data_IF_714558840850
#
_entry.id   IF_714558840850
#
_cell.length_a   1.000
_cell.length_b   1.000
_cell.length_c   1.000
_cell.angle_alpha   90.00
_cell.angle_beta   90.00
_cell.angle_gamma   90.00
#
_symmetry.space_group_name_H-M   'P 1'
#
loop_
_entity.id
_entity.type
_entity.pdbx_description
1 polymer ?
#
# COMPACT_ATOMS: atom_id res chain seq x y z
N UNK A 1 36.77 -39.24 0.48
CA UNK A 1 37.06 -37.95 -0.39
C UNK A 1 36.71 -37.49 0.47
N UNK A 2 37.24 -36.02 0.63
CA UNK A 2 37.69 -34.92 2.11
C UNK A 2 36.33 -34.24 1.87
N UNK A 3 35.02 -34.47 2.81
CA UNK A 3 33.73 -33.67 3.17
C UNK A 3 34.41 -31.79 3.78
N UNK A 4 35.83 -31.62 3.34
CA UNK A 4 36.10 -30.16 3.56
C UNK A 4 35.72 -29.36 2.26
N UNK A 5 36.04 -29.52 0.83
CA UNK A 5 36.31 -29.51 -0.06
C UNK A 5 34.67 -28.96 -0.84
N UNK A 6 34.53 -27.58 -1.05
CA UNK A 6 32.82 -27.44 -1.68
C UNK A 6 33.38 -26.66 -2.80
N UNK A 7 32.81 -26.79 -3.86
CA UNK A 7 32.80 -26.25 -5.39
C UNK A 7 32.43 -24.28 -4.91
N UNK A 8 32.13 -24.04 -6.02
CA UNK A 8 32.40 -21.94 -5.92
C UNK A 8 31.04 -22.01 -6.07
N UNK A 9 30.35 -22.77 -6.75
CA UNK A 9 29.06 -23.25 -7.16
C UNK A 9 27.75 -23.13 -5.36
N UNK A 10 28.64 -24.47 -4.84
CA UNK A 10 27.96 -24.72 -3.71
C UNK A 10 28.61 -23.76 -2.55
N UNK A 11 29.28 -22.83 -2.34
CA UNK A 11 29.70 -22.40 -1.70
C UNK A 11 28.58 -20.79 -2.17
N UNK A 12 28.40 -20.50 -3.15
CA UNK A 12 27.81 -19.46 -3.38
C UNK A 12 25.93 -19.70 -3.34
N UNK A 13 25.53 -20.99 -3.29
CA UNK A 13 24.69 -21.61 -2.64
C UNK A 13 24.46 -21.75 -1.42
N UNK A 14 25.13 -21.70 -0.55
CA UNK A 14 25.73 -21.91 0.62
C UNK A 14 24.98 -20.26 1.53
N UNK A 15 25.95 -19.39 0.96
CA UNK A 15 25.91 -17.87 1.13
C UNK A 15 24.83 -17.17 1.03
N UNK A 16 23.86 -17.89 -0.03
CA UNK A 16 22.63 -17.36 -0.75
C UNK A 16 21.47 -17.82 0.15
N UNK A 17 21.73 -18.98 0.83
CA UNK A 17 20.64 -19.45 1.54
C UNK A 17 20.65 -18.51 2.99
N UNK A 18 21.65 -18.26 3.78
CA UNK A 18 22.50 -17.47 4.65
C UNK A 18 21.44 -15.84 4.27
N UNK A 19 21.50 -15.71 3.52
CA UNK A 19 21.08 -14.12 3.41
C UNK A 19 19.77 -14.45 2.97
N UNK A 20 19.34 -15.29 2.46
CA UNK A 20 17.88 -15.76 2.46
C UNK A 20 16.79 -16.31 3.28
N UNK A 21 17.46 -16.79 4.27
CA UNK A 21 16.91 -16.53 5.98
C UNK A 21 16.95 -15.74 6.72
N UNK A 22 17.42 -14.57 6.42
CA UNK A 22 17.50 -13.39 7.37
C UNK A 22 16.37 -12.68 6.87
N UNK A 23 15.33 -12.33 8.07
CA UNK A 23 14.10 -12.23 7.81
C UNK A 23 14.37 -10.52 7.38
N UNK A 24 15.45 -9.68 8.63
CA UNK A 24 15.82 -8.09 7.74
C UNK A 24 16.15 -8.14 6.27
N UNK A 25 16.71 -9.16 5.59
CA UNK A 25 17.30 -8.82 4.31
C UNK A 25 16.34 -8.80 3.42
N UNK A 26 14.87 -9.53 3.68
CA UNK A 26 14.02 -9.89 2.74
C UNK A 26 13.26 -8.73 2.42
N UNK A 27 12.76 -7.53 3.45
CA UNK A 27 12.50 -6.48 2.99
C UNK A 27 13.44 -5.44 3.72
N UNK A 28 14.70 -5.18 3.04
CA UNK A 28 15.67 -4.18 3.23
C UNK A 28 15.22 -2.89 2.74
N UNK A 29 15.46 -1.75 3.51
CA UNK A 29 14.64 -0.43 3.19
C UNK A 29 16.54 0.03 3.08
N UNK A 30 17.11 0.57 1.79
CA UNK A 30 18.58 1.31 1.86
C UNK A 30 18.16 2.82 0.55
N UNK A 31 18.93 3.38 2.06
CA UNK A 31 18.83 5.00 1.10
C UNK A 31 20.40 5.12 0.45
N UNK A 32 20.17 5.80 -0.35
CA UNK A 32 21.72 6.06 -1.21
C UNK A 32 21.12 6.88 -2.55
N UNK A 33 22.36 7.71 -3.14
CA UNK A 33 22.38 8.03 -4.34
C UNK A 33 22.43 7.36 -5.24
N UNK A 34 21.36 7.13 -6.02
CA UNK A 34 21.51 6.22 -7.82
C UNK A 34 22.63 6.73 -8.69
N UNK A 35 23.63 5.67 -9.00
CA UNK A 35 24.64 5.84 -9.49
C UNK A 35 24.12 5.11 -11.01
N UNK A 36 25.24 5.41 -12.10
CA UNK A 36 25.21 4.14 -13.55
C UNK A 36 23.95 3.58 -13.67
N UNK A 37 22.74 4.37 -12.91
CA UNK A 37 21.36 4.15 -13.76
C UNK A 37 21.15 3.31 -15.24
N UNK A 38 20.36 2.74 -16.01
CA UNK A 38 20.38 1.90 -16.79
C UNK A 38 19.05 1.17 -16.59
N UNK A 39 18.18 2.00 -17.86
CA UNK A 39 16.63 1.05 -18.21
C UNK A 39 17.34 0.03 -19.36
N UNK A 40 17.33 -1.21 -19.33
CA UNK A 40 17.55 -2.50 -20.05
C UNK A 40 16.35 -2.51 -21.04
N UNK A 41 16.25 -1.88 -22.65
CA UNK A 41 15.09 -1.77 -23.13
C UNK A 41 14.36 -2.60 -23.30
N UNK A 42 15.47 -3.78 -23.61
CA UNK A 42 15.13 -5.32 -24.10
C UNK A 42 14.18 -6.36 -22.96
N UNK A 43 14.56 -5.93 -21.98
CA UNK A 43 13.90 -6.67 -20.71
C UNK A 43 13.04 -5.82 -19.96
N UNK A 44 12.83 -4.38 -19.55
CA UNK A 44 12.49 -3.78 -18.92
C UNK A 44 13.04 -3.36 -17.84
N UNK A 45 14.13 -4.06 -16.94
CA UNK A 45 14.81 -4.42 -16.26
C UNK A 45 15.48 -3.02 -15.62
N UNK A 46 15.69 -2.31 -14.30
CA UNK A 46 16.78 -1.34 -14.13
C UNK A 46 17.51 -2.25 -13.57
N UNK A 47 18.94 -1.18 -13.37
CA UNK A 47 19.89 -1.69 -13.25
C UNK A 47 20.37 -0.54 -12.76
N UNK A 48 20.90 -0.16 -11.94
CA UNK A 48 21.56 0.36 -10.58
C UNK A 48 22.69 0.47 -9.80
N UNK A 49 23.33 1.57 -9.18
CA UNK A 49 24.46 1.21 -7.96
C UNK A 49 23.61 1.96 -6.74
N UNK A 50 23.34 1.61 -5.74
CA UNK A 50 23.04 2.75 -4.98
C UNK A 50 24.06 2.98 -3.86
N UNK A 51 24.80 4.48 -3.76
CA UNK A 51 26.15 4.71 -2.71
C UNK A 51 25.68 5.47 -1.72
N UNK A 52 26.59 5.43 -1.00
CA UNK A 52 26.90 6.41 0.10
C UNK A 52 28.11 7.32 0.40
N UNK A 53 28.52 7.84 1.21
CA UNK A 53 29.92 8.30 1.02
C UNK A 53 31.04 7.30 1.65
N UNK A 54 30.89 5.99 1.86
CA UNK A 54 31.77 4.63 1.98
C UNK A 54 31.73 3.76 1.58
N UNK A 55 29.83 3.28 1.09
CA UNK A 55 29.49 1.99 0.20
C UNK A 55 28.79 2.49 -0.73
N UNK A 56 28.92 1.08 -1.39
CA UNK A 56 27.93 0.76 -3.00
C UNK A 56 27.34 -0.24 -3.04
N UNK A 57 26.15 -0.40 -3.10
CA UNK A 57 25.54 -1.54 -3.56
C UNK A 57 24.90 -1.99 -4.93
N UNK A 58 25.37 -2.88 -5.80
CA UNK A 58 24.42 -3.19 -7.19
C UNK A 58 23.19 -3.39 -6.85
N UNK A 59 21.89 -3.00 -7.29
CA UNK A 59 20.11 -2.89 -7.59
C UNK A 59 19.84 -3.17 -8.44
N UNK A 60 19.03 -4.19 -8.75
CA UNK A 60 18.50 -4.92 -10.32
C UNK A 60 16.72 -4.71 -9.33
N UNK A 61 16.08 -3.91 -10.44
CA UNK A 61 14.50 -4.01 -10.58
C UNK A 61 14.10 -4.18 -11.85
N UNK A 62 13.11 -5.43 -11.71
CA UNK A 62 12.60 -5.64 -12.33
C UNK A 62 11.56 -5.26 -13.02
N UNK A 63 11.05 -5.14 -14.07
CA UNK A 63 10.20 -4.73 -14.99
C UNK A 63 8.76 -4.46 -14.02
N UNK A 64 8.34 -5.50 -13.58
CA UNK A 64 6.83 -5.51 -13.05
C UNK A 64 7.33 -4.84 -11.82
N UNK A 65 8.06 -4.39 -11.13
CA UNK A 65 8.34 -3.46 -10.13
C UNK A 65 8.74 -2.21 -10.40
N UNK A 66 9.34 -1.78 -11.63
CA UNK A 66 9.98 -0.86 -12.38
C UNK A 66 8.69 0.13 -12.57
N UNK A 67 7.56 -0.71 -13.31
CA UNK A 67 6.33 -0.34 -13.77
C UNK A 67 5.53 1.14 -12.92
N UNK A 68 5.67 0.52 -11.31
CA UNK A 68 5.15 0.68 -10.31
C UNK A 68 5.77 2.15 -9.84
N UNK A 69 6.82 2.62 -10.40
CA UNK A 69 7.49 3.51 -9.90
C UNK A 69 7.20 4.86 -10.56
N UNK A 70 6.98 5.73 -10.09
CA UNK A 70 5.98 7.15 -10.69
C UNK A 70 6.61 8.09 -10.85
N UNK A 71 7.99 8.23 -10.69
CA UNK A 71 9.34 8.98 -10.98
C UNK A 71 10.51 8.43 -12.34
N UNK A 72 11.06 9.34 -12.47
CA UNK A 72 11.81 8.73 -13.90
C UNK A 72 13.39 8.89 -12.92
N UNK A 73 13.75 8.17 -12.45
CA UNK A 73 15.55 7.93 -11.60
C UNK A 73 16.42 8.18 -12.51
N UNK A 74 17.40 9.25 -11.84
CA UNK A 74 18.83 8.90 -12.84
C UNK A 74 19.67 9.55 -11.76
N UNK A 75 21.07 9.34 -12.52
CA UNK A 75 22.05 9.49 -11.06
C UNK A 75 21.87 10.70 -10.51
N UNK A 76 22.62 10.87 -9.37
CA UNK A 76 22.43 11.73 -8.47
C UNK A 76 21.48 11.87 -7.95
N UNK A 77 20.53 11.09 -7.72
CA UNK A 77 18.99 11.21 -7.03
C UNK A 77 19.32 10.49 -5.51
N UNK A 78 19.11 11.01 -4.67
CA UNK A 78 18.94 10.06 -3.48
C UNK A 78 17.28 9.86 -3.22
N UNK A 79 17.42 8.36 -3.01
CA UNK A 79 15.98 7.56 -3.04
C UNK A 79 16.39 6.66 -2.10
N UNK A 80 15.01 6.09 -1.27
CA UNK A 80 15.08 4.79 -0.86
C UNK A 80 14.55 3.73 -1.59
N UNK A 81 15.60 2.79 -1.98
CA UNK A 81 15.30 1.16 -2.65
C UNK A 81 14.69 0.21 -1.27
N UNK A 82 13.39 -0.17 -1.32
CA UNK A 82 13.00 -1.69 -0.76
C UNK A 82 12.78 -2.61 -1.32
N UNK A 83 13.61 -3.84 -1.16
CA UNK A 83 13.48 -5.15 -1.61
C UNK A 83 14.45 -5.75 -0.96
N UNK A 84 14.58 -7.36 -1.16
CA UNK A 84 15.51 -8.29 -0.58
C UNK A 84 17.00 -8.02 -1.23
N UNK A 85 17.64 -8.73 -0.47
CA UNK A 85 18.96 -8.47 -0.65
C UNK A 85 19.69 -10.35 -0.92
N UNK A 86 20.25 -10.73 -1.47
CA UNK A 86 20.49 -11.93 -2.23
C UNK A 86 21.76 -11.92 -3.29
N UNK A 87 22.06 -13.08 -3.16
CA UNK A 87 23.57 -13.49 -4.18
C UNK A 87 22.71 -13.78 -5.54
N UNK A 88 23.68 -13.10 -6.32
CA UNK A 88 23.72 -13.32 -7.55
C UNK A 88 24.59 -14.34 -7.88
N UNK A 89 24.02 -16.07 -7.77
CA UNK A 89 25.00 -17.04 -8.05
C UNK A 89 26.08 -17.46 -9.10
N UNK A 90 25.52 -17.08 -10.51
CA UNK A 90 26.95 -17.06 -11.42
C UNK A 90 28.18 -16.16 -10.71
N UNK A 91 27.91 -14.92 -10.32
CA UNK A 91 29.62 -14.51 -10.30
C UNK A 91 29.28 -13.90 -8.55
N UNK A 92 28.59 -14.57 -8.24
CA UNK A 92 28.60 -14.55 -6.19
C UNK A 92 28.43 -12.96 -5.31
N UNK A 93 28.15 -12.10 -6.06
CA UNK A 93 28.06 -10.87 -5.92
C UNK A 93 26.57 -11.05 -5.09
N UNK A 94 26.81 -9.66 -3.92
CA UNK A 94 25.35 -9.80 -3.60
C UNK A 94 24.97 -8.36 -3.72
N UNK A 95 23.91 -8.34 -4.08
CA UNK A 95 22.32 -7.68 -4.77
C UNK A 95 21.60 -6.76 -4.06
N UNK A 96 20.90 -5.76 -4.01
CA UNK A 96 19.79 -5.49 -4.05
C UNK A 96 18.63 -5.84 -4.84
N UNK A 97 17.75 -6.91 -5.12
CA UNK A 97 16.47 -6.86 -5.80
C UNK A 97 15.17 -5.83 -5.18
N UNK A 98 15.49 -4.19 -5.89
CA UNK A 98 14.66 -3.92 -5.58
C UNK A 98 13.39 -4.26 -6.07
N UNK A 99 12.26 -3.95 -5.18
CA UNK A 99 10.38 -3.91 -5.18
C UNK A 99 9.86 -2.77 -5.54
N UNK A 100 10.73 -1.59 -4.95
CA UNK A 100 10.24 -0.25 -4.69
C UNK A 100 11.10 0.99 -4.19
N UNK A 101 10.62 1.78 -5.28
CA UNK A 101 12.12 3.32 -4.99
C UNK A 101 11.12 4.75 -5.06
N UNK A 102 11.63 5.34 -4.08
CA UNK A 102 11.10 6.53 -3.05
C UNK A 102 12.14 7.32 -3.50
N UNK A 103 11.49 8.39 -3.73
CA UNK A 103 12.78 9.70 -3.30
C UNK A 103 12.80 9.60 -2.20
N UNK A 104 14.09 10.34 -1.63
CA UNK A 104 14.50 10.52 -0.19
C UNK A 104 13.78 11.06 0.92
N UNK A 105 13.40 12.69 0.65
CA UNK A 105 12.26 13.41 0.61
C UNK A 105 10.88 12.95 0.91
N UNK A 106 10.56 12.10 0.34
CA UNK A 106 8.83 11.21 0.49
C UNK A 106 9.41 10.06 1.31
N UNK A 107 10.48 9.22 1.24
CA UNK A 107 10.97 7.89 1.64
C UNK A 107 10.25 7.67 2.84
N UNK A 108 10.57 8.00 4.13
CA UNK A 108 10.62 8.11 5.44
C UNK A 108 8.99 7.75 5.69
N UNK A 109 7.95 8.65 4.85
CA UNK A 109 6.41 8.54 5.18
C UNK A 109 6.23 7.09 4.56
N UNK A 110 6.52 6.55 3.27
CA UNK A 110 6.42 5.59 2.37
C UNK A 110 7.29 4.64 3.06
N UNK A 111 7.79 4.63 3.81
CA UNK A 111 8.11 3.40 4.56
C UNK A 111 7.60 3.14 5.90
N UNK A 112 7.14 4.04 6.45
CA UNK A 112 6.07 4.15 7.69
C UNK A 112 4.89 3.33 7.10
N UNK A 113 4.56 3.31 6.04
CA UNK A 113 3.37 3.31 5.30
C UNK A 113 3.76 1.71 5.48
N UNK A 114 4.62 1.21 4.27
CA UNK A 114 4.70 0.28 4.41
C UNK A 114 5.20 -0.91 4.96
N UNK A 115 5.46 -0.80 6.18
CA UNK A 115 5.51 -1.02 7.51
C UNK A 115 4.47 -1.48 8.68
N UNK A 116 3.28 -0.52 8.38
CA UNK A 116 2.31 -0.27 8.93
C UNK A 116 1.46 -1.14 8.19
N UNK A 117 1.40 -1.62 6.57
CA UNK A 117 0.90 -2.13 5.83
C UNK A 117 1.18 -3.77 5.92
N UNK A 118 2.30 -3.92 6.17
CA UNK A 118 2.28 -5.40 6.32
C UNK A 118 2.48 -6.32 7.86
N UNK A 119 2.68 -5.49 8.65
CA UNK A 119 2.36 -5.90 10.08
C UNK A 119 0.62 -6.07 10.09
N UNK A 120 -0.73 -4.82 9.24
CA UNK A 120 -1.47 -5.35 9.41
C UNK A 120 -2.02 -6.46 8.06
N UNK A 121 -1.39 -6.60 7.32
CA UNK A 121 -1.00 -7.82 6.57
C UNK A 121 -1.21 -9.46 7.64
N UNK A 122 -0.07 -9.59 7.60
CA UNK A 122 0.40 -9.90 8.77
C UNK A 122 -0.56 -10.51 9.69
N UNK A 123 -1.15 -9.75 10.57
CA UNK A 123 -2.53 -9.94 11.14
C UNK A 123 -3.36 -10.42 10.85
N UNK A 124 -3.68 -10.40 9.49
CA UNK A 124 -5.28 -11.17 8.91
C UNK A 124 -6.01 -9.69 8.48
N UNK A 125 -5.38 -8.67 8.66
CA UNK A 125 -6.85 -7.86 8.75
C UNK A 125 -7.61 -7.60 7.20
N UNK A 126 -6.58 -7.91 6.53
CA UNK A 126 -6.68 -7.47 5.08
C UNK A 126 -7.16 -8.78 3.91
N UNK A 127 -7.61 -9.87 4.65
CA UNK A 127 -8.06 -11.32 4.82
C UNK A 127 -9.12 -11.16 3.38
N UNK A 128 -9.54 -12.24 2.68
CA UNK A 128 -10.83 -12.20 1.90
C UNK A 128 -11.92 -12.43 2.96
N UNK A 129 -11.54 -13.67 3.66
CA UNK A 129 -12.51 -14.19 4.81
C UNK A 129 -13.19 -13.19 5.82
N UNK A 130 -12.49 -11.91 5.99
CA UNK A 130 -13.14 -10.89 6.64
C UNK A 130 -13.45 -10.16 6.53
N UNK A 131 -13.64 -9.80 5.28
CA UNK A 131 -14.51 -8.90 4.37
C UNK A 131 -15.88 -9.45 4.42
N UNK A 132 -17.17 -8.61 5.07
CA UNK A 132 -17.92 -8.32 4.91
C UNK A 132 -19.12 -8.81 3.68
N UNK A 133 -20.04 -9.54 3.01
CA UNK A 133 -21.10 -9.25 2.15
C UNK A 133 -21.87 -8.11 2.33
N UNK A 134 -21.74 -7.18 0.70
CA UNK A 134 -22.81 -6.34 0.64
C UNK A 134 -24.29 -6.80 0.99
N UNK A 135 -24.99 -6.15 1.77
CA UNK A 135 -26.21 -6.43 1.55
C UNK A 135 -26.92 -5.83 0.18
N UNK A 136 -27.76 -6.76 -0.37
CA UNK A 136 -28.63 -6.38 -2.17
C UNK A 136 -29.32 -5.16 -1.94
N UNK A 137 -29.78 -5.32 -1.13
CA UNK A 137 -30.96 -4.09 -0.47
C UNK A 137 -30.73 -3.03 0.45
N UNK A 138 -29.57 -2.44 0.59
CA UNK A 138 -29.45 -1.18 1.77
C UNK A 138 -30.60 -0.45 1.92
N UNK A 139 -31.48 -0.46 3.02
CA UNK A 139 -32.02 0.98 3.78
C UNK A 139 -31.48 1.62 4.35
N UNK A 140 -30.18 1.59 4.87
CA UNK A 140 -29.55 2.87 5.34
C UNK A 140 -28.46 2.65 5.08
N UNK A 141 -27.66 3.39 4.29
CA UNK A 141 -26.75 4.15 4.29
C UNK A 141 -26.25 5.29 4.65
N UNK A 142 -24.95 4.48 5.71
CA UNK A 142 -24.26 6.03 6.44
C UNK A 142 -22.62 6.42 5.46
N UNK A 143 -22.82 7.67 5.24
CA UNK A 143 -21.47 8.40 4.80
C UNK A 143 -21.26 8.93 5.41
N UNK A 144 -19.71 8.80 5.38
CA UNK A 144 -18.78 9.97 6.28
C UNK A 144 -17.64 10.04 5.46
N UNK A 145 -18.20 11.39 5.17
CA UNK A 145 -17.32 12.20 4.20
C UNK A 145 -17.52 13.72 4.80
N UNK A 146 -16.59 14.87 3.80
CA UNK A 146 -16.61 16.23 3.92
C UNK A 146 -18.35 16.62 3.73
N UNK A 147 -18.88 17.69 4.39
CA UNK A 147 -20.34 17.92 4.60
C UNK A 147 -20.72 18.83 3.51
N UNK A 148 -19.84 19.25 2.18
CA UNK A 148 -19.69 19.76 1.05
C UNK A 148 -18.41 19.28 -0.09
N UNK A 149 -19.01 18.96 -1.44
CA UNK A 149 -18.11 18.72 -2.22
C UNK A 149 -18.62 17.83 -3.01
N UNK A 150 -18.39 17.48 -4.32
CA UNK A 150 -18.36 16.75 -5.69
C UNK A 150 -19.09 15.03 -5.31
N UNK A 151 -17.91 14.45 -4.42
CA UNK A 151 -18.43 13.27 -3.83
C UNK A 151 -19.60 13.23 -3.10
N UNK A 152 -20.36 14.44 -2.20
CA UNK A 152 -21.58 14.06 -1.82
C UNK A 152 -22.29 13.99 -2.46
N UNK A 153 -22.29 15.02 -3.64
CA UNK A 153 -23.47 15.47 -4.76
C UNK A 153 -23.48 14.20 -5.47
N UNK A 154 -22.37 13.74 -5.99
CA UNK A 154 -22.52 12.28 -6.36
C UNK A 154 -22.90 10.96 -5.79
N UNK A 155 -22.74 10.77 -4.35
CA UNK A 155 -23.57 9.78 -3.78
C UNK A 155 -24.81 9.95 -3.34
N UNK A 156 -25.00 11.33 -3.64
CA UNK A 156 -26.80 11.34 -3.61
C UNK A 156 -27.40 11.52 -4.90
N UNK A 157 -26.83 11.40 -5.80
CA UNK A 157 -27.31 11.98 -7.21
C UNK A 157 -27.64 10.10 -7.65
N UNK A 158 -26.45 9.63 -7.18
CA UNK A 158 -26.43 8.39 -8.30
C UNK A 158 -27.28 7.24 -6.91
N UNK A 159 -27.46 7.30 -5.73
CA UNK A 159 -28.12 6.63 -4.79
C UNK A 159 -29.47 7.13 -5.33
N UNK A 160 -29.97 8.82 -5.00
CA UNK A 160 -31.11 9.09 -6.13
C UNK A 160 -31.71 8.47 -6.56
N UNK A 161 -30.93 8.30 -7.70
CA UNK A 161 -31.33 7.77 -9.15
C UNK A 161 -31.59 6.34 -9.30
N UNK A 162 -30.57 5.22 -8.38
CA UNK A 162 -30.63 4.33 -8.55
C UNK A 162 -31.12 3.21 -7.54
N UNK A 163 -31.23 3.85 -6.15
CA UNK A 163 -31.86 3.07 -5.23
C UNK A 163 -32.49 4.32 -4.15
N UNK A 164 -33.18 4.85 -4.81
CA UNK A 164 -34.40 5.64 -4.33
C UNK A 164 -35.07 5.35 -2.97
N UNK A 165 -34.88 4.02 -2.29
CA UNK A 165 -35.70 3.82 -1.30
C UNK A 165 -34.42 4.11 0.11
N UNK A 166 -33.23 3.82 -0.22
CA UNK A 166 -32.28 4.10 0.75
C UNK A 166 -32.28 5.50 1.39
N UNK A 167 -32.43 5.24 2.72
CA UNK A 167 -31.74 6.51 3.82
C UNK A 167 -30.76 6.48 3.54
N UNK A 168 -29.99 7.97 2.82
CA UNK A 168 -28.60 8.40 3.31
C UNK A 168 -28.77 9.00 5.00
N UNK A 169 -27.79 8.79 5.46
CA UNK A 169 -27.33 9.14 6.81
C UNK A 169 -25.87 9.93 6.78
N UNK A 170 -26.13 11.16 6.45
CA UNK A 170 -24.62 11.87 6.85
C UNK A 170 -24.18 12.15 7.86
N UNK A 171 -22.97 11.53 7.80
CA UNK A 171 -21.67 12.32 8.61
C UNK A 171 -20.94 12.66 8.80
N UNK A 172 -20.95 14.22 8.19
CA UNK A 172 -20.07 15.28 7.55
C UNK A 172 -18.80 15.26 8.55
N UNK A 173 -17.53 15.09 8.42
CA UNK A 173 -15.85 15.17 8.97
C UNK A 173 -15.01 15.79 8.09
N UNK A 174 -14.12 16.14 8.47
CA UNK A 174 -12.68 16.63 7.70
C UNK A 174 -12.22 15.25 7.39
N UNK A 175 -11.86 15.38 5.95
CA UNK A 175 -11.34 14.11 5.21
C UNK A 175 -9.89 14.49 4.94
N UNK A 176 -9.34 15.88 5.62
CA UNK A 176 -7.79 15.94 5.12
C UNK A 176 -7.26 17.37 6.48
N UNK A 177 -6.37 16.72 6.79
CA UNK A 177 -5.89 17.47 7.90
C UNK A 177 -5.47 17.09 9.52
N UNK A 178 -4.86 17.66 10.16
CA UNK A 178 -4.82 16.66 11.48
C UNK A 178 -6.16 15.86 12.92
N UNK A 179 -7.17 16.98 11.89
CA UNK A 179 -8.95 16.49 12.52
C UNK A 179 -9.67 15.29 12.00
N UNK A 180 -9.31 15.22 10.91
CA UNK A 180 -9.23 14.12 9.67
C UNK A 180 -9.73 12.38 10.10
N UNK A 181 -8.40 11.88 11.22
CA UNK A 181 -8.54 10.76 11.73
C UNK A 181 -9.04 11.16 13.30
N UNK A 182 -9.62 11.30 13.85
CA UNK A 182 -10.53 11.34 15.03
C UNK A 182 -11.44 11.62 14.48
N UNK A 183 -12.25 12.62 13.48
CA UNK A 183 -13.25 13.06 13.16
C UNK A 183 -14.21 11.80 12.68
N UNK A 184 -13.22 10.83 11.83
CA UNK A 184 -13.66 9.60 11.06
C UNK A 184 -14.15 8.67 12.40
N UNK A 185 -12.80 8.58 12.76
CA UNK A 185 -13.25 7.53 14.47
C UNK A 185 -14.36 7.36 14.85
N UNK A 186 -14.48 8.86 15.60
CA UNK A 186 -16.07 9.59 16.05
C UNK A 186 -16.53 9.21 15.15
N UNK A 187 -16.90 9.38 14.04
CA UNK A 187 -18.26 9.16 12.99
C UNK A 187 -18.61 7.62 13.01
N UNK A 188 -17.62 6.62 12.93
CA UNK A 188 -17.23 5.34 12.37
C UNK A 188 -18.09 4.45 14.09
N UNK A 189 -17.53 5.23 15.23
CA UNK A 189 -18.08 4.76 16.75
C UNK A 189 -20.00 4.91 16.67
N UNK A 190 -20.03 6.04 16.71
CA UNK A 190 -21.59 6.37 16.48
C UNK A 190 -22.13 5.94 15.60
N UNK A 191 -22.12 5.44 14.40
CA UNK A 191 -22.64 4.80 13.40
C UNK A 191 -23.27 3.15 13.88
N UNK A 192 -21.77 2.90 14.59
CA UNK A 192 -21.25 1.05 15.15
C UNK A 192 -22.55 1.63 16.64
N UNK A 193 -22.23 2.07 17.83
CA UNK A 193 -23.16 2.46 18.48
C UNK A 193 -24.44 2.53 18.49
N UNK A 194 -24.57 3.10 17.73
CA UNK A 194 -26.35 3.28 16.98
C UNK A 194 -27.13 2.26 16.31
N UNK A 195 -26.12 1.19 15.53
CA UNK A 195 -26.85 0.51 14.91
C UNK A 195 -27.33 1.29 13.77
N UNK A 196 -26.89 1.72 12.74
CA UNK A 196 -27.60 3.48 12.36
C UNK A 196 -27.38 2.95 10.90
N UNK A 197 -26.83 1.64 10.20
CA UNK A 197 -26.62 1.49 8.78
C UNK A 197 -26.51 -0.11 8.45
N UNK A 198 -26.73 -0.15 7.34
CA UNK A 198 -26.89 -1.32 7.20
C UNK A 198 -25.46 -1.19 6.12
N UNK A 199 -24.55 -0.27 5.66
CA UNK A 199 -23.67 0.00 5.19
C UNK A 199 -22.86 1.15 5.51
N UNK A 200 -21.20 1.22 5.10
CA UNK A 200 -21.79 2.27 5.71
C UNK A 200 -20.20 2.67 4.50
N UNK A 201 -20.59 4.04 3.69
CA UNK A 201 -19.33 4.71 2.10
C UNK A 201 -18.51 5.83 3.29
N UNK A 202 -17.51 5.25 3.16
CA UNK A 202 -16.46 6.37 4.05
C UNK A 202 -15.47 6.73 2.34
N UNK A 203 -15.19 8.24 2.65
CA UNK A 203 -14.03 8.38 1.96
C UNK A 203 -14.54 10.06 1.46
N UNK A 204 -12.94 10.41 0.17
CA UNK A 204 -13.47 12.16 0.03
C UNK A 204 -13.34 11.93 -2.08
N UNK A 205 -13.66 13.00 -1.88
CA UNK A 205 -13.29 13.37 -3.62
C UNK A 205 -12.31 13.24 -4.10
N UNK A 206 -12.10 13.21 -5.59
CA UNK A 206 -10.84 12.94 -6.03
C UNK A 206 -9.78 13.98 -5.37
N UNK A 207 -8.42 13.48 -5.47
CA UNK A 207 -7.55 14.40 -5.20
C UNK A 207 -5.68 13.58 -5.53
N UNK A 208 -4.96 14.23 -5.36
CA UNK A 208 -3.65 13.98 -5.04
C UNK A 208 -3.65 12.46 -4.33
N UNK A 209 -2.24 11.45 -4.08
CA UNK A 209 -2.02 10.53 -3.37
C UNK A 209 -1.69 11.21 -2.30
N UNK A 210 -1.22 12.27 -1.69
CA UNK A 210 -0.67 13.36 -0.37
C UNK A 210 -2.12 13.57 0.18
N UNK A 211 -3.18 13.72 -0.46
CA UNK A 211 -4.61 14.00 -0.05
C UNK A 211 -5.60 12.97 0.61
N UNK A 212 -4.96 11.82 0.41
CA UNK A 212 -5.46 10.29 0.94
C UNK A 212 -4.52 9.69 2.23
N UNK A 213 -3.43 10.62 2.38
CA UNK A 213 -2.56 10.03 3.89
C UNK A 213 -3.81 9.77 5.30
N UNK A 214 -4.23 10.32 5.22
CA UNK A 214 -5.03 10.43 6.66
C UNK A 214 -5.96 9.31 6.54
N UNK A 215 -6.28 8.26 5.31
CA UNK A 215 -6.86 7.21 5.30
C UNK A 215 -6.05 5.90 5.32
N UNK A 216 -4.75 6.08 5.51
CA UNK A 216 -3.71 5.17 5.71
C UNK A 216 -3.29 5.30 6.94
N UNK A 217 -4.15 5.61 8.10
CA UNK A 217 -4.21 5.79 9.29
C UNK A 217 -4.36 4.34 10.40
N UNK A 218 -3.43 4.32 10.55
CA UNK A 218 -3.90 2.49 11.24
C UNK A 218 -4.56 2.28 12.05
N UNK A 219 -5.02 2.86 12.83
CA UNK A 219 -5.99 3.12 13.73
C UNK A 219 -7.30 3.04 12.79
N UNK A 220 -7.67 3.95 12.29
CA UNK A 220 -8.07 3.94 11.01
C UNK A 220 -9.01 2.97 10.39
N UNK A 221 -7.97 1.72 9.87
CA UNK A 221 -7.75 0.91 9.47
C UNK A 221 -8.52 -0.24 9.85
N UNK A 222 -7.68 -0.61 11.54
CA UNK A 222 -8.59 -1.41 12.71
C UNK A 222 -9.99 -0.99 13.39
N UNK A 223 -10.50 0.37 12.93
CA UNK A 223 -11.44 0.89 13.21
C UNK A 223 -12.68 0.07 12.59
N UNK A 224 -12.13 0.54 10.76
CA UNK A 224 -12.74 -0.44 10.07
C UNK A 224 -13.07 -1.71 10.04
N UNK A 225 -11.69 -2.74 10.16
CA UNK A 225 -11.63 -3.74 10.53
C UNK A 225 -12.70 -4.22 11.58
N UNK A 226 -12.94 -3.83 12.56
CA UNK A 226 -14.19 -3.97 14.03
C UNK A 226 -15.16 -3.59 13.10
N UNK A 227 -15.58 -3.12 11.85
CA UNK A 227 -16.98 -2.76 11.61
C UNK A 227 -18.25 -4.06 11.82
N UNK A 228 -19.52 -3.55 12.97
CA UNK A 228 -20.29 -4.82 12.76
C UNK A 228 -21.08 -4.80 11.13
N UNK A 229 -20.90 -3.71 10.51
CA UNK A 229 -20.76 -3.74 9.07
C UNK A 229 -20.63 -3.09 8.30
N UNK A 230 -20.77 -4.49 6.16
CA UNK A 230 -19.53 -3.76 5.38
C UNK A 230 -19.29 -2.38 5.39
N UNK A 231 -18.06 -1.91 5.24
CA UNK A 231 -17.84 -0.53 4.73
C UNK A 231 -16.96 -0.44 3.17
N UNK A 232 -17.60 0.42 2.79
CA UNK A 232 -17.00 0.93 1.30
C UNK A 232 -16.29 1.80 1.49
N UNK A 233 -14.91 1.76 0.74
CA UNK A 233 -13.49 3.14 0.92
C UNK A 233 -14.06 3.21 -0.58
N UNK A 234 -14.71 4.91 -0.77
CA UNK A 234 -14.26 5.39 -2.05
C UNK A 234 -13.29 6.03 -1.81
N UNK A 235 -12.51 6.28 -1.36
CA UNK A 235 -10.73 6.56 -1.08
C UNK A 235 -10.25 5.21 -1.76
N UNK A 236 -9.02 6.03 -2.65
CA UNK A 236 -8.28 4.58 -3.10
C UNK A 236 -7.45 3.93 -2.15
N UNK A 237 -7.57 3.15 -1.07
CA UNK A 237 -7.17 2.64 -0.28
C UNK A 237 -5.64 1.98 -0.31
N UNK A 238 -4.30 2.97 -0.47
CA UNK A 238 -3.53 2.44 -1.02
C UNK A 238 -3.14 1.05 0.22
N UNK A 239 -3.69 0.81 0.88
CA UNK A 239 -3.82 -0.35 1.84
C UNK A 239 -3.59 -1.71 1.41
N UNK A 240 -4.97 -1.48 0.69
CA UNK A 240 -5.06 -2.96 -0.51
C UNK A 240 -4.32 -3.30 -1.77
N UNK A 241 -3.80 -4.28 -1.12
CA UNK A 241 -2.29 -5.31 -2.83
C UNK A 241 -3.52 -5.39 -3.77
N UNK A 242 -4.67 -5.34 -3.40
CA UNK A 242 -5.51 -5.98 -4.93
C UNK A 242 -7.12 -4.72 -5.28
N UNK A 243 -6.89 -3.85 -6.60
CA UNK A 243 -7.68 -2.81 -6.54
C UNK A 243 -9.27 -3.94 -6.77
N UNK A 244 -9.08 -5.21 -7.06
CA UNK A 244 -10.11 -5.47 -7.84
C UNK A 244 -11.64 -5.56 -6.96
N UNK A 245 -11.43 -5.34 -5.57
CA UNK A 245 -12.45 -5.29 -4.42
C UNK A 245 -13.65 -4.27 -4.73
N UNK A 246 -13.59 -3.13 -5.97
CA UNK A 246 -14.14 -1.96 -6.17
C UNK A 246 -15.03 -2.41 -7.21
N UNK A 247 -14.54 -3.78 -8.40
CA UNK A 247 -14.61 -4.02 -9.44
C UNK A 247 -16.06 -4.90 -9.34
N UNK A 248 -16.28 -5.53 -8.77
CA UNK A 248 -16.76 -6.94 -8.48
C UNK A 248 -18.30 -6.43 -7.69
N UNK A 249 -19.33 -6.62 -8.87
CA UNK A 249 -20.59 -6.25 -8.55
C UNK A 249 -21.45 -5.10 -8.47
N UNK A 250 -21.56 -4.56 -9.56
CA UNK A 250 -22.86 -4.04 -9.38
C UNK A 250 -22.97 -4.88 -10.78
N UNK A 251 -24.28 -5.46 -11.00
CA UNK A 251 -24.94 -5.75 -12.69
C UNK A 251 -25.42 -4.58 -12.93
N UNK A 252 -25.09 -4.73 -14.07
CA UNK A 252 -26.36 -3.61 -14.56
C UNK A 252 -27.68 -3.62 -15.14
#
# INVERSE_FOLDING_TARGET
MNDSVISVRQLNLYVKSLLDGQVRLQNAAVIGEISNFKNHYASGHWYFTLKDSDAAIRCVMFRFNAAGVRFTPSDGMQVIAVGRVSIYEKDGSYQLYAEQLFPAGEGAEALKFEEIKNRLQNEGLFDAQNKRPLPKFPKNIAVITSGTGAAVQDILNITGRRWPMARIIMCPVSVQGRSAVPEMLSALERVYVLDAADVIIIGRGGGSAEDLREFNDEALARKIYESPVPVISAASFLMEPNPSCLRKSWPY
#
